data_IF_702696570879
#
_entry.id   IF_702696570879
#
_cell.length_a   1.000
_cell.length_b   1.000
_cell.length_c   1.000
_cell.angle_alpha   90.00
_cell.angle_beta   90.00
_cell.angle_gamma   90.00
#
_symmetry.space_group_name_H-M   'P 1'
#
loop_
_entity.id
_entity.type
_entity.pdbx_description
1 polymer ?
#
# COMPACT_ATOMS: atom_id res chain seq x y z
N UNK A 1 -3.68 -59.41 -16.28
CA UNK A 1 -3.77 -58.79 -15.69
C UNK A 1 -4.02 -57.57 -16.70
N UNK A 2 -5.45 -56.27 -16.04
CA UNK A 2 -5.90 -55.40 -17.11
C UNK A 2 -4.52 -54.50 -17.84
N UNK A 3 -4.63 -54.41 -19.07
CA UNK A 3 -3.65 -53.47 -19.34
C UNK A 3 -3.58 -52.00 -19.65
N UNK A 4 -3.95 -51.63 -18.50
CA UNK A 4 -4.75 -49.66 -18.23
C UNK A 4 -3.39 -49.34 -17.09
N UNK A 5 -3.34 -50.61 -16.04
CA UNK A 5 -2.21 -50.08 -14.92
C UNK A 5 -0.68 -49.37 -15.52
N UNK A 6 0.02 -50.15 -16.50
CA UNK A 6 1.04 -49.54 -17.60
C UNK A 6 0.91 -47.58 -17.73
N UNK A 7 -0.08 -47.92 -18.57
CA UNK A 7 -0.39 -46.37 -19.42
C UNK A 7 -0.61 -45.28 -18.02
N UNK A 8 -1.47 -45.56 -16.72
CA UNK A 8 -1.67 -44.47 -16.08
C UNK A 8 -0.11 -44.32 -15.35
N UNK A 9 0.54 -45.37 -15.22
CA UNK A 9 2.13 -44.99 -14.67
C UNK A 9 2.46 -44.38 -15.50
N UNK A 10 2.94 -44.51 -16.95
CA UNK A 10 3.69 -43.80 -17.80
C UNK A 10 2.72 -41.90 -17.32
N UNK A 11 2.10 -41.80 -17.56
CA UNK A 11 1.02 -40.96 -17.63
C UNK A 11 1.39 -39.73 -16.85
N UNK A 12 1.28 -40.64 -15.25
CA UNK A 12 1.74 -40.05 -14.09
C UNK A 12 3.35 -39.58 -13.73
N UNK A 13 4.21 -40.61 -14.36
CA UNK A 13 5.38 -40.08 -14.90
C UNK A 13 5.92 -38.86 -15.37
N UNK A 14 5.08 -39.07 -16.32
CA UNK A 14 4.89 -37.79 -16.99
C UNK A 14 4.72 -36.02 -16.65
N UNK A 15 3.10 -36.10 -16.01
CA UNK A 15 2.87 -35.55 -15.27
C UNK A 15 3.75 -34.63 -14.17
N UNK A 16 4.46 -35.46 -13.41
CA UNK A 16 5.59 -35.02 -12.46
C UNK A 16 6.83 -34.38 -13.03
N UNK A 17 7.25 -35.13 -13.97
CA UNK A 17 8.46 -34.19 -14.79
C UNK A 17 8.20 -33.36 -15.04
N UNK A 18 6.87 -32.65 -15.82
CA UNK A 18 6.21 -31.40 -16.14
C UNK A 18 6.27 -30.36 -14.87
N UNK A 19 5.67 -31.24 -13.63
CA UNK A 19 5.87 -30.08 -12.44
C UNK A 19 6.82 -29.66 -11.91
N UNK A 20 7.91 -30.69 -12.29
CA UNK A 20 9.02 -29.99 -11.65
C UNK A 20 9.77 -29.19 -12.36
N UNK A 21 9.94 -29.24 -13.77
CA UNK A 21 10.23 -28.55 -14.59
C UNK A 21 9.83 -27.46 -14.56
N UNK A 22 7.99 -27.18 -14.23
CA UNK A 22 7.74 -25.76 -13.72
C UNK A 22 7.67 -25.11 -12.15
N UNK A 23 7.85 -25.79 -11.56
CA UNK A 23 8.60 -25.45 -10.10
C UNK A 23 9.94 -24.95 -10.50
N UNK A 24 11.25 -25.46 -10.98
CA UNK A 24 12.29 -24.85 -11.24
C UNK A 24 12.36 -23.59 -12.43
N UNK A 25 11.38 -23.90 -13.73
CA UNK A 25 11.29 -22.54 -14.66
C UNK A 25 10.94 -21.45 -13.51
N UNK A 26 9.42 -21.87 -12.72
CA UNK A 26 9.22 -20.61 -11.53
C UNK A 26 10.24 -20.10 -11.17
N UNK A 27 10.91 -21.02 -10.47
CA UNK A 27 12.21 -20.29 -9.35
C UNK A 27 13.88 -19.57 -9.95
N UNK A 28 13.48 -20.08 -11.34
CA UNK A 28 14.68 -19.59 -11.86
C UNK A 28 14.39 -18.28 -12.12
N UNK A 29 12.99 -18.37 -12.77
CA UNK A 29 12.58 -16.43 -13.34
C UNK A 29 12.39 -15.84 -12.00
N UNK A 30 11.98 -16.78 -10.98
CA UNK A 30 11.56 -15.95 -9.58
C UNK A 30 12.92 -15.07 -8.93
N UNK A 31 14.20 -16.09 -9.58
CA UNK A 31 15.67 -15.18 -8.72
C UNK A 31 15.93 -14.15 -9.78
N UNK A 32 16.07 -14.63 -11.05
CA UNK A 32 16.43 -13.58 -12.03
C UNK A 32 15.27 -12.31 -11.75
N UNK A 33 14.10 -11.93 -11.72
CA UNK A 33 13.20 -10.84 -11.14
C UNK A 33 13.17 -10.18 -9.87
N UNK A 34 13.85 -11.13 -9.25
CA UNK A 34 14.51 -10.22 -7.53
C UNK A 34 15.13 -9.93 -7.94
N UNK A 35 16.44 -10.09 -9.13
CA UNK A 35 17.45 -9.57 -8.47
C UNK A 35 17.66 -7.86 -9.36
N UNK A 36 16.49 -8.13 -10.64
CA UNK A 36 16.45 -7.15 -11.71
C UNK A 36 15.26 -6.03 -10.71
N UNK A 37 14.38 -6.68 -9.83
CA UNK A 37 13.13 -5.78 -9.17
C UNK A 37 14.50 -4.95 -8.21
N UNK A 38 15.42 -6.03 -7.58
CA UNK A 38 16.26 -5.08 -5.92
C UNK A 38 16.87 -4.31 -6.36
N UNK A 39 17.47 -4.35 -7.79
CA UNK A 39 18.24 -3.37 -8.57
C UNK A 39 17.34 -2.09 -8.60
N UNK A 40 16.52 -2.42 -9.35
CA UNK A 40 15.70 -1.42 -9.77
C UNK A 40 14.96 -0.56 -8.48
N UNK A 41 14.68 -1.12 -7.40
CA UNK A 41 13.95 -1.06 -5.99
C UNK A 41 15.35 -0.27 -5.05
N UNK A 42 16.76 -0.31 -5.39
CA UNK A 42 17.74 0.56 -4.79
C UNK A 42 18.30 1.53 -5.59
N UNK A 43 17.79 2.01 -7.14
CA UNK A 43 17.89 2.60 -7.86
C UNK A 43 16.71 3.61 -7.55
N UNK A 44 15.81 3.58 -7.65
CA UNK A 44 14.80 4.12 -6.99
C UNK A 44 14.41 4.93 -5.62
N UNK A 45 15.72 4.10 -4.41
CA UNK A 45 15.72 4.76 -3.25
C UNK A 45 16.64 5.47 -3.18
N UNK A 46 17.70 5.31 -3.93
CA UNK A 46 19.02 5.60 -4.51
C UNK A 46 18.85 7.47 -4.69
N UNK A 47 17.99 6.94 -5.81
CA UNK A 47 17.61 8.55 -6.37
C UNK A 47 16.66 9.31 -5.51
N UNK A 48 15.46 8.91 -4.89
CA UNK A 48 14.96 9.20 -3.59
C UNK A 48 15.40 9.84 -2.83
N UNK A 49 17.19 9.17 -2.22
CA UNK A 49 17.61 10.04 -1.29
C UNK A 49 18.50 11.31 -1.45
N UNK A 50 18.50 11.07 -3.20
CA UNK A 50 19.64 11.70 -3.88
C UNK A 50 19.21 13.34 -4.26
N UNK A 51 17.16 13.28 -4.41
CA UNK A 51 16.57 14.45 -4.16
C UNK A 51 15.86 14.75 -3.25
N UNK A 52 15.75 13.88 -2.25
CA UNK A 52 15.42 14.45 -0.96
C UNK A 52 16.53 15.21 -0.47
N UNK A 53 18.28 14.78 -0.50
CA UNK A 53 18.98 16.15 0.06
C UNK A 53 19.29 17.33 -0.77
N UNK A 54 19.23 17.48 -2.54
CA UNK A 54 19.11 18.50 -2.90
C UNK A 54 17.89 19.36 -2.20
N UNK A 55 16.95 18.69 -2.29
CA UNK A 55 15.19 19.77 -2.25
C UNK A 55 15.33 20.15 -0.42
N UNK A 56 16.24 19.39 0.00
CA UNK A 56 16.48 19.70 1.51
C UNK A 56 17.37 20.81 2.07
N UNK A 57 18.40 21.02 0.87
CA UNK A 57 18.90 22.11 1.23
C UNK A 57 18.42 23.21 0.29
N UNK A 58 17.29 23.09 -0.55
CA UNK A 58 16.99 24.20 -1.43
C UNK A 58 15.56 24.73 -0.33
N UNK A 59 14.73 24.17 0.33
CA UNK A 59 13.91 24.24 1.39
C UNK A 59 14.31 24.81 2.49
N UNK A 60 15.59 24.73 2.89
CA UNK A 60 16.39 24.60 4.43
C UNK A 60 15.85 26.29 4.73
N UNK A 61 16.18 27.28 3.28
CA UNK A 61 16.39 28.12 3.67
C UNK A 61 14.87 29.26 3.50
N UNK A 62 13.55 28.35 3.66
CA UNK A 62 12.46 29.34 3.66
C UNK A 62 11.98 28.32 4.61
N UNK A 63 12.35 28.74 6.25
CA UNK A 63 11.46 28.39 7.46
C UNK A 63 10.23 28.45 7.82
N UNK A 64 9.79 29.52 7.39
CA UNK A 64 8.40 29.93 7.32
C UNK A 64 7.39 29.14 6.87
N UNK A 65 8.02 28.90 5.60
CA UNK A 65 6.60 27.59 4.93
C UNK A 65 7.03 26.33 5.09
N UNK A 66 8.06 26.03 5.97
CA UNK A 66 8.26 24.89 6.36
C UNK A 66 7.46 24.51 7.76
N UNK A 67 7.58 26.02 8.38
CA UNK A 67 6.67 25.88 9.73
C UNK A 67 4.88 25.70 9.59
N UNK A 68 4.89 26.35 7.97
CA UNK A 68 3.14 26.12 7.89
C UNK A 68 2.72 24.72 7.21
N UNK A 69 3.28 24.56 6.45
CA UNK A 69 3.61 22.93 6.41
C UNK A 69 3.06 22.05 7.20
N UNK A 70 4.65 21.84 8.41
CA UNK A 70 4.17 21.20 9.67
C UNK A 70 3.10 21.17 10.17
N UNK A 71 2.46 22.76 10.51
CA UNK A 71 1.59 23.15 11.49
C UNK A 71 0.11 22.65 10.69
N UNK A 72 0.15 22.32 9.26
CA UNK A 72 -0.94 21.58 8.61
C UNK A 72 -1.22 20.11 9.00
N UNK A 73 0.30 19.69 8.92
CA UNK A 73 0.43 17.89 8.72
C UNK A 73 0.22 17.41 9.79
N UNK A 74 -0.21 18.20 11.28
CA UNK A 74 -0.48 17.99 12.65
C UNK A 74 -2.11 17.70 12.80
N UNK A 75 -2.85 18.56 12.38
CA UNK A 75 -4.29 18.63 12.21
C UNK A 75 -4.66 17.58 11.15
N UNK A 76 -4.30 17.33 10.13
CA UNK A 76 -4.22 16.22 8.92
C UNK A 76 -4.38 14.92 9.98
N UNK A 77 -2.94 14.79 10.12
CA UNK A 77 -2.75 13.09 11.17
C UNK A 77 -3.81 12.78 12.08
N UNK A 78 -4.38 14.17 12.87
CA UNK A 78 -5.11 14.05 14.23
C UNK A 78 -6.88 13.68 13.43
N UNK A 79 -7.01 14.02 11.92
CA UNK A 79 -8.21 13.89 11.35
C UNK A 79 -8.07 12.51 10.81
N UNK A 80 -7.33 12.34 10.11
CA UNK A 80 -7.27 10.72 10.19
C UNK A 80 -7.25 9.63 10.78
N UNK A 81 -6.62 9.83 11.85
CA UNK A 81 -6.96 9.30 13.47
C UNK A 81 -8.36 9.09 13.65
N UNK A 82 -8.90 10.30 13.83
CA UNK A 82 -10.49 10.26 13.87
C UNK A 82 -11.34 9.86 13.61
N UNK A 83 -10.85 9.92 12.18
CA UNK A 83 -11.64 9.14 11.10
C UNK A 83 -11.94 7.57 11.37
N UNK A 84 -10.44 6.98 11.52
CA UNK A 84 -10.18 5.77 11.78
C UNK A 84 -10.99 5.46 13.04
N UNK A 85 -10.79 6.07 14.03
CA UNK A 85 -11.47 6.29 15.50
C UNK A 85 -13.30 5.55 15.24
N UNK A 86 -13.62 6.92 14.35
CA UNK A 86 -15.20 6.86 14.32
C UNK A 86 -15.36 5.61 13.51
N UNK A 87 -14.91 5.40 12.30
CA UNK A 87 -15.03 4.01 11.47
C UNK A 87 -15.15 2.96 12.55
N UNK A 88 -14.09 2.58 13.29
CA UNK A 88 -14.20 1.24 14.37
C UNK A 88 -14.97 1.42 15.55
N UNK A 89 -15.35 2.44 15.87
CA UNK A 89 -16.77 3.10 17.07
C UNK A 89 -17.86 2.59 16.28
N UNK A 90 -18.02 3.18 15.07
CA UNK A 90 -19.12 2.56 14.50
C UNK A 90 -19.51 1.46 14.41
N UNK A 91 -18.61 0.58 14.20
CA UNK A 91 -18.07 -0.67 13.86
C UNK A 91 -18.49 -1.66 15.33
N UNK A 92 -18.68 -1.37 16.59
CA UNK A 92 -18.41 -1.60 18.02
C UNK A 92 -17.18 -2.11 18.48
N UNK A 93 -16.30 -1.49 17.78
CA UNK A 93 -15.17 -2.33 18.49
C UNK A 93 -14.24 -0.92 19.36
N UNK A 94 -13.97 -1.49 20.73
CA UNK A 94 -13.33 -0.68 22.16
C UNK A 94 -11.60 -1.03 21.39
N UNK A 95 -11.29 0.58 20.47
CA UNK A 95 -10.37 0.74 20.66
C UNK A 95 -9.89 2.40 20.65
N UNK A 96 -9.19 2.48 21.87
CA UNK A 96 -9.02 3.93 22.12
C UNK A 96 -8.48 5.25 21.10
N UNK A 97 -8.68 6.29 21.01
CA UNK A 97 -8.75 7.34 19.89
C UNK A 97 -7.02 7.50 20.07
N UNK A 98 -6.82 7.09 20.80
CA UNK A 98 -4.59 7.47 21.70
C UNK A 98 -3.75 6.25 21.09
N UNK A 99 -4.88 4.79 20.45
CA UNK A 99 -4.22 3.86 20.12
C UNK A 99 -4.36 4.28 18.20
N UNK A 100 -5.52 4.74 17.76
CA UNK A 100 -5.08 5.46 16.30
C UNK A 100 -4.24 6.26 16.13
N UNK A 101 -4.12 7.01 17.03
CA UNK A 101 -3.13 8.26 17.25
C UNK A 101 -1.64 7.40 17.14
N UNK A 102 -1.51 7.00 17.81
CA UNK A 102 0.43 6.39 17.89
C UNK A 102 -0.01 5.72 16.34
N UNK A 103 -0.66 4.96 16.24
CA UNK A 103 -0.91 3.91 14.84
C UNK A 103 -0.48 4.45 13.31
N UNK A 104 -1.74 5.46 13.60
CA UNK A 104 -1.32 6.45 12.32
C UNK A 104 0.62 7.11 12.41
N UNK A 105 1.11 7.81 13.28
CA UNK A 105 2.18 8.22 13.15
C UNK A 105 3.02 7.35 12.81
N UNK A 106 3.33 5.58 13.23
CA UNK A 106 3.97 4.79 13.02
C UNK A 106 3.66 4.28 11.81
N UNK A 107 2.62 4.25 11.34
CA UNK A 107 1.88 3.66 9.80
C UNK A 107 2.35 4.95 8.78
N UNK A 108 2.45 6.54 8.96
CA UNK A 108 2.94 7.64 8.19
C UNK A 108 4.76 7.38 8.33
N UNK A 109 5.39 7.17 8.91
CA UNK A 109 6.46 7.09 9.19
C UNK A 109 6.94 5.50 8.13
N UNK A 110 6.41 4.78 8.26
CA UNK A 110 6.67 3.37 7.39
C UNK A 110 5.95 3.51 5.88
N UNK A 111 4.97 4.33 5.91
CA UNK A 111 4.96 4.70 4.20
C UNK A 111 5.62 5.79 3.77
N UNK A 112 6.27 6.58 4.41
CA UNK A 112 7.63 6.96 3.85
C UNK A 112 8.38 6.67 2.84
N UNK A 113 8.31 4.97 3.51
CA UNK A 113 9.13 4.26 2.28
C UNK A 113 8.69 3.67 1.05
N UNK A 114 9.10 3.96 -0.44
CA UNK A 114 8.76 3.77 -1.50
C UNK A 114 8.86 2.44 -1.54
N UNK A 115 7.93 1.04 -0.26
CA UNK A 115 7.98 -0.44 -0.88
C UNK A 115 6.79 -0.56 -1.49
N UNK A 116 5.86 0.15 -1.99
CA UNK A 116 4.57 -0.51 -2.33
C UNK A 116 3.83 0.86 -2.90
N UNK A 117 3.09 0.44 -4.00
CA UNK A 117 2.63 1.63 -4.95
C UNK A 117 0.96 1.84 -3.93
N UNK A 118 1.17 3.33 -4.25
CA UNK A 118 -0.29 3.66 -3.38
C UNK A 118 -0.69 2.85 -2.08
N UNK A 119 0.79 2.85 -1.24
CA UNK A 119 1.28 1.87 0.22
C UNK A 119 0.32 1.05 0.09
N UNK A 120 -0.59 0.71 -0.84
CA UNK A 120 -2.08 -0.93 -0.47
C UNK A 120 -0.42 -1.89 -0.18
N UNK A 121 -1.36 -2.71 0.98
CA UNK A 121 -0.85 -3.82 1.46
C UNK A 121 0.15 -3.63 2.83
N UNK A 122 1.07 -2.47 2.69
CA UNK A 122 1.96 -2.11 3.78
C UNK A 122 1.09 -0.93 4.72
N UNK A 123 0.13 -0.15 4.24
CA UNK A 123 -0.79 0.64 4.66
C UNK A 123 -1.99 -0.59 5.69
N UNK A 124 -2.88 -1.66 5.00
CA UNK A 124 -3.50 -1.95 5.83
C UNK A 124 -3.15 -3.36 6.09
N UNK A 125 -2.23 -4.02 5.56
CA UNK A 125 -1.45 -4.68 6.69
C UNK A 125 -0.67 -4.62 7.77
N UNK A 126 -0.09 -3.37 7.97
CA UNK A 126 0.45 -2.76 9.12
C UNK A 126 -0.44 -2.20 9.85
N UNK A 127 -1.91 -1.50 9.29
CA UNK A 127 -2.43 -1.28 10.51
C UNK A 127 -3.35 -2.41 11.16
N UNK A 128 -3.83 -3.60 10.14
CA UNK A 128 -4.22 -4.63 11.04
C UNK A 128 -3.11 -5.22 12.00
N UNK A 129 -1.80 -5.22 12.06
CA UNK A 129 -0.54 -5.82 12.43
C UNK A 129 -0.86 -5.08 13.88
N UNK A 130 -0.87 -3.85 13.87
CA UNK A 130 -0.75 -2.58 14.92
C UNK A 130 -2.17 -2.75 15.70
N UNK A 131 -2.76 -2.94 15.24
CA UNK A 131 -4.58 -3.32 16.13
C UNK A 131 -4.12 -4.48 16.38
N UNK A 132 -3.61 -5.43 16.27
CA UNK A 132 -3.82 -6.65 16.82
C UNK A 132 -2.98 -6.63 18.02
N UNK A 133 -1.76 -5.65 18.18
CA UNK A 133 -0.88 -5.60 18.97
C UNK A 133 -1.92 -4.39 20.51
N UNK A 134 -2.83 -3.74 19.51
CA UNK A 134 -3.92 -3.24 21.30
C UNK A 134 -5.07 -4.16 21.57
N UNK A 135 -4.96 -5.62 21.11
CA UNK A 135 -5.75 -6.56 21.21
C UNK A 135 -7.31 -6.93 20.13
N UNK A 136 -7.17 -6.39 19.50
CA UNK A 136 -7.91 -6.52 18.44
C UNK A 136 -8.01 -7.67 17.50
N UNK A 137 -9.13 -9.16 17.40
CA UNK A 137 -8.51 -9.64 16.71
C UNK A 137 -8.81 -9.24 15.23
N UNK A 138 -7.84 -10.39 14.31
CA UNK A 138 -7.32 -10.42 13.26
C UNK A 138 -8.53 -9.99 12.24
N UNK A 139 -9.60 -10.71 12.72
CA UNK A 139 -11.05 -10.74 11.46
C UNK A 139 -11.36 -9.36 12.16
N UNK A 140 -11.70 -8.70 12.83
CA UNK A 140 -12.28 -7.60 13.12
C UNK A 140 -11.54 -6.15 12.43
N UNK A 141 -10.13 -6.55 13.34
CA UNK A 141 -9.10 -5.56 12.36
C UNK A 141 -9.02 -5.48 10.94
N UNK A 142 -9.29 -6.42 10.06
CA UNK A 142 -9.42 -6.27 8.81
C UNK A 142 -10.97 -5.96 8.10
N UNK A 143 -12.07 -6.15 9.14
CA UNK A 143 -12.95 -6.31 8.31
C UNK A 143 -13.12 -4.38 8.60
N UNK A 144 -12.60 -3.59 9.50
CA UNK A 144 -12.97 -2.03 9.76
C UNK A 144 -11.56 -1.21 8.99
N UNK A 145 -10.74 -2.01 8.74
CA UNK A 145 -9.79 -1.34 7.52
C UNK A 145 -9.84 -1.49 6.52
N UNK A 146 -10.97 -2.81 5.90
CA UNK A 146 -11.52 -2.90 4.48
C UNK A 146 -12.34 -1.96 4.49
N UNK A 147 -13.26 -1.48 5.45
CA UNK A 147 -14.19 -0.15 5.47
C UNK A 147 -13.43 1.29 5.03
N UNK A 148 -12.83 1.52 6.37
CA UNK A 148 -11.58 2.17 5.60
C UNK A 148 -11.42 2.70 4.73
N UNK A 149 -11.00 1.38 3.68
CA UNK A 149 -10.08 1.66 2.49
C UNK A 149 -11.57 1.94 1.26
N UNK A 150 -12.53 1.09 1.85
CA UNK A 150 -13.64 1.53 0.55
C UNK A 150 -13.80 2.99 1.14
N UNK A 151 -13.85 3.44 1.74
CA UNK A 151 -14.52 4.77 2.23
C UNK A 151 -13.14 6.13 1.33
N UNK A 152 -12.59 5.22 1.16
CA UNK A 152 -11.16 5.93 0.37
C UNK A 152 -11.20 6.08 -0.99
N UNK A 153 -11.43 4.64 -1.25
CA UNK A 153 -11.89 4.24 -2.82
C UNK A 153 -12.90 5.37 -3.26
N UNK A 154 -14.37 5.23 -2.69
CA UNK A 154 -14.83 6.65 -3.00
C UNK A 154 -14.66 7.72 -3.14
N UNK A 155 -13.78 8.18 -2.02
CA UNK A 155 -13.22 9.72 -2.11
C UNK A 155 -12.20 10.00 -3.78
N UNK A 156 -11.42 8.74 -3.95
CA UNK A 156 -10.92 8.54 -4.77
C UNK A 156 -11.86 9.09 -6.23
N UNK A 157 -12.70 8.23 -6.50
CA UNK A 157 -13.35 8.27 -7.17
C UNK A 157 -14.26 9.52 -7.66
N UNK A 158 -14.94 10.12 -6.48
CA UNK A 158 -15.24 11.08 -6.81
C UNK A 158 -14.33 12.40 -7.09
N UNK A 159 -12.85 12.40 -6.59
CA UNK A 159 -12.13 13.06 -7.17
C UNK A 159 -11.67 13.34 -8.49
N UNK A 160 -11.33 11.53 -8.64
CA UNK A 160 -11.40 11.42 -10.81
C UNK A 160 -12.44 11.94 -11.58
N UNK A 161 -13.74 11.89 -10.81
CA UNK A 161 -15.14 12.39 -11.41
C UNK A 161 -14.65 13.94 -11.55
N UNK A 162 -14.36 15.09 -10.86
CA UNK A 162 -13.83 16.04 -10.54
C UNK A 162 -13.34 16.61 -11.71
N UNK A 163 -11.77 15.78 -11.44
CA UNK A 163 -10.53 16.13 -12.23
C UNK A 163 -11.31 15.89 -13.96
N UNK A 164 -11.68 14.71 -14.37
CA UNK A 164 -12.34 14.70 -15.49
C UNK A 164 -13.42 15.47 -16.32
N UNK A 165 -13.90 16.08 -15.35
CA UNK A 165 -15.16 17.24 -15.66
C UNK A 165 -14.03 18.33 -15.77
N UNK A 166 -13.17 19.22 -15.06
CA UNK A 166 -12.33 20.07 -15.25
C UNK A 166 -11.69 19.71 -16.07
N UNK A 167 -11.07 18.89 -16.73
CA UNK A 167 -10.12 18.67 -17.99
C UNK A 167 -10.97 18.89 -19.06
N UNK A 168 -12.09 18.04 -19.48
CA UNK A 168 -12.65 18.49 -20.33
C UNK A 168 -13.01 19.83 -20.22
N UNK A 169 -13.67 20.99 -19.66
CA UNK A 169 -13.68 22.15 -19.73
C UNK A 169 -12.46 23.17 -19.92
N UNK A 170 -11.32 23.06 -19.45
CA UNK A 170 -10.33 23.20 -20.14
C UNK A 170 -9.60 23.26 -21.21
N UNK A 171 -10.22 21.99 -21.78
CA UNK A 171 -10.21 21.80 -23.19
C UNK A 171 -11.30 22.44 -24.03
N UNK A 172 -11.85 22.62 -23.82
CA UNK A 172 -12.99 23.39 -24.53
C UNK A 172 -12.76 24.64 -25.00
N UNK A 173 -12.02 25.51 -23.80
CA UNK A 173 -11.37 27.20 -23.84
C UNK A 173 -10.41 27.35 -24.65
N UNK A 174 -9.70 26.24 -24.85
CA UNK A 174 -8.43 26.56 -26.00
C UNK A 174 -8.33 26.02 -27.65
N UNK A 175 -10.04 25.70 -27.89
CA UNK A 175 -10.45 26.22 -28.98
C UNK A 175 -11.49 27.05 -29.23
N UNK A 176 -11.89 28.19 -28.52
CA UNK A 176 -12.48 28.95 -28.71
C UNK A 176 -11.63 31.01 -28.62
#
# INVERSE_FOLDING_TARGET
EPPYKSEIAVGLSGAFVLFLGFIFVGQYLRIKAIDNSLQGWLSKAVQFLSEFSKTYSDFSRQKKKIFWSISWGVPFHFLCAAVNYVVFAGLGFEVSFLDFCWINAVMAMVLFFPVTVGGFGLREGGMVLLLGLVGLDANSAIAGVLVVFSIQIIGAVIGFLIDYSSVKHYSAREFL
#
